data_IF_355990266827
#
_entry.id   IF_355990266827
#
_cell.length_a   1.000
_cell.length_b   1.000
_cell.length_c   1.000
_cell.angle_alpha   90.00
_cell.angle_beta   90.00
_cell.angle_gamma   90.00
#
_symmetry.space_group_name_H-M   'P 1'
#
loop_
_entity.id
_entity.type
_entity.pdbx_description
1 polymer ?
#
# COMPACT_ATOMS: atom_id res chain seq x y z
N UNK A 1 12.65 -30.14 -11.20
CA UNK A 1 12.84 -29.09 -10.38
C UNK A 1 12.82 -27.59 -11.36
N UNK A 2 11.93 -26.73 -10.85
CA UNK A 2 11.40 -25.66 -12.32
C UNK A 2 12.40 -24.96 -11.98
N UNK A 3 13.21 -24.83 -13.43
CA UNK A 3 14.23 -23.42 -13.69
C UNK A 3 13.78 -21.89 -13.11
N UNK A 4 13.59 -21.89 -12.19
CA UNK A 4 13.21 -20.77 -11.61
C UNK A 4 14.70 -19.57 -11.89
N UNK A 5 14.19 -17.94 -12.20
CA UNK A 5 15.12 -17.10 -12.58
C UNK A 5 14.64 -16.02 -12.18
N UNK A 6 15.53 -15.42 -11.26
CA UNK A 6 15.48 -14.70 -9.89
C UNK A 6 16.72 -13.38 -11.01
N UNK A 7 16.42 -11.99 -11.15
CA UNK A 7 17.31 -11.02 -11.43
C UNK A 7 16.02 -9.19 -11.00
N UNK A 8 17.28 -8.17 -10.77
CA UNK A 8 16.53 -6.83 -10.70
C UNK A 8 16.43 -6.19 -11.69
N UNK A 9 15.55 -4.91 -11.47
CA UNK A 9 15.59 -4.16 -13.06
C UNK A 9 16.09 -2.96 -12.59
N UNK A 10 16.65 -1.86 -13.16
CA UNK A 10 16.65 -2.50 -14.74
C UNK A 10 17.30 -3.82 -14.92
N UNK A 11 17.42 -4.40 -16.07
CA UNK A 11 18.26 -5.66 -16.20
C UNK A 11 19.19 -5.79 -17.76
N UNK A 12 19.76 -4.92 -17.65
CA UNK A 12 20.34 -4.78 -19.25
C UNK A 12 21.22 -6.41 -19.30
N UNK A 13 21.26 -7.42 -19.04
CA UNK A 13 21.67 -8.56 -19.53
C UNK A 13 21.26 -9.60 -19.37
N UNK A 14 19.46 -9.31 -19.80
CA UNK A 14 18.37 -10.53 -20.02
C UNK A 14 18.88 -11.49 -21.43
N UNK A 15 19.63 -10.66 -22.24
CA UNK A 15 19.62 -11.63 -23.79
C UNK A 15 21.11 -12.71 -23.14
N UNK A 16 21.83 -12.64 -22.47
CA UNK A 16 22.84 -13.60 -22.33
C UNK A 16 21.83 -14.74 -21.26
N UNK A 17 21.10 -14.25 -20.55
CA UNK A 17 20.87 -15.02 -19.11
C UNK A 17 19.37 -15.74 -19.77
N UNK A 18 18.90 -15.08 -20.54
CA UNK A 18 17.63 -16.13 -20.76
C UNK A 18 18.08 -16.60 -22.14
N UNK A 19 18.13 -17.89 -22.30
CA UNK A 19 17.79 -18.90 -24.19
C UNK A 19 16.70 -18.35 -24.73
N UNK A 20 17.30 -18.14 -26.60
CA UNK A 20 16.55 -17.57 -27.48
C UNK A 20 15.01 -17.92 -27.90
N UNK A 21 14.89 -19.17 -27.22
CA UNK A 21 13.56 -20.05 -27.16
C UNK A 21 12.60 -19.07 -26.16
N UNK A 22 13.24 -19.41 -24.66
CA UNK A 22 12.71 -18.00 -24.13
C UNK A 22 11.71 -17.22 -23.91
N UNK A 23 13.11 -16.15 -24.69
CA UNK A 23 13.03 -14.84 -25.28
C UNK A 23 11.80 -14.59 -26.04
N UNK A 24 11.17 -15.54 -26.67
CA UNK A 24 10.43 -15.36 -27.99
C UNK A 24 8.71 -15.57 -27.48
N UNK A 25 8.45 -16.31 -26.25
CA UNK A 25 7.75 -16.65 -25.57
C UNK A 25 7.24 -15.67 -25.21
N UNK A 26 5.29 -15.44 -25.15
CA UNK A 26 4.52 -14.94 -24.52
C UNK A 26 4.11 -14.99 -23.25
N UNK A 27 4.09 -13.91 -22.69
CA UNK A 27 4.07 -13.93 -21.00
C UNK A 27 3.27 -13.00 -20.68
N UNK A 28 2.37 -13.32 -19.20
CA UNK A 28 1.80 -12.88 -18.55
C UNK A 28 2.17 -11.93 -17.00
N UNK A 29 2.33 -10.70 -17.12
CA UNK A 29 3.09 -10.53 -15.99
C UNK A 29 1.80 -10.14 -14.52
N UNK A 30 2.32 -10.59 -13.37
CA UNK A 30 1.94 -10.55 -12.09
C UNK A 30 2.85 -9.36 -11.14
N UNK A 31 2.58 -8.65 -10.64
CA UNK A 31 3.12 -7.75 -10.03
C UNK A 31 2.81 -7.39 -8.50
N UNK A 32 3.42 -7.37 -7.48
CA UNK A 32 3.34 -7.54 -6.11
C UNK A 32 3.39 -6.15 -5.75
N UNK A 33 2.53 -5.66 -4.51
CA UNK A 33 2.96 -4.40 -3.96
C UNK A 33 2.63 -4.90 -2.54
N UNK A 34 3.07 -4.21 -1.74
CA UNK A 34 2.71 -4.51 -0.32
C UNK A 34 3.58 -3.96 1.25
N UNK A 35 2.55 -3.92 1.70
CA UNK A 35 3.29 -3.26 3.15
C UNK A 35 3.95 -4.65 4.02
N UNK A 36 5.19 -4.69 4.44
CA UNK A 36 5.30 -6.17 5.10
C UNK A 36 5.05 -4.93 6.78
N UNK A 37 4.61 -6.07 7.84
CA UNK A 37 5.58 -6.03 9.00
C UNK A 37 7.10 -6.14 9.40
N UNK A 38 7.35 -5.82 10.42
CA UNK A 38 8.63 -6.41 10.46
C UNK A 38 8.70 -7.11 11.36
N UNK A 39 9.30 -8.33 11.34
CA UNK A 39 8.87 -9.47 11.39
C UNK A 39 10.81 -10.76 11.68
N UNK A 40 11.31 -10.62 11.73
CA UNK A 40 13.13 -10.51 12.00
C UNK A 40 12.74 -11.71 10.94
N UNK A 41 14.01 -11.92 9.66
CA UNK A 41 13.88 -13.14 9.32
C UNK A 41 12.88 -13.74 8.29
N UNK A 42 11.70 -13.00 8.37
CA UNK A 42 10.53 -13.39 7.17
C UNK A 42 9.83 -12.37 6.10
N UNK A 43 9.78 -12.38 5.29
CA UNK A 43 9.09 -11.47 4.30
C UNK A 43 7.81 -12.01 5.16
N UNK A 44 6.81 -10.68 5.24
CA UNK A 44 5.77 -10.50 5.94
C UNK A 44 4.28 -10.99 5.01
N UNK A 45 5.16 -11.31 4.19
CA UNK A 45 3.78 -11.67 3.03
C UNK A 45 3.24 -13.05 3.03
N UNK A 46 2.32 -13.21 4.36
CA UNK A 46 2.21 -14.86 4.93
C UNK A 46 2.28 -16.25 4.10
N UNK A 47 1.04 -16.46 3.48
CA UNK A 47 0.96 -17.53 2.58
C UNK A 47 1.20 -16.85 0.73
N UNK A 48 1.74 -15.71 0.81
CA UNK A 48 1.91 -14.69 -0.56
C UNK A 48 3.54 -15.68 -0.72
N UNK A 49 4.33 -15.22 -0.26
CA UNK A 49 6.01 -15.52 -0.01
C UNK A 49 5.86 -17.14 -0.22
N UNK A 50 5.18 -17.88 0.24
CA UNK A 50 5.48 -19.08 -0.37
C UNK A 50 5.19 -19.74 -2.10
N UNK A 51 3.86 -18.64 -2.82
CA UNK A 51 3.79 -19.04 -4.08
C UNK A 51 5.34 -17.57 -4.23
N UNK A 52 5.93 -17.08 -3.91
CA UNK A 52 6.23 -15.92 -4.76
C UNK A 52 7.80 -16.02 -4.72
N UNK A 53 8.00 -16.85 -3.74
CA UNK A 53 9.25 -16.73 -3.31
C UNK A 53 10.57 -16.09 -3.96
N UNK A 54 10.55 -14.84 -3.23
CA UNK A 54 11.43 -13.75 -3.85
C UNK A 54 12.54 -13.87 -2.63
N UNK A 55 13.59 -13.76 -3.11
CA UNK A 55 15.16 -13.34 -2.27
C UNK A 55 14.64 -13.85 -1.08
N UNK A 56 15.25 -14.34 0.04
CA UNK A 56 15.40 -13.99 1.39
C UNK A 56 16.13 -13.38 1.80
N UNK A 57 15.74 -12.17 2.66
CA UNK A 57 16.99 -11.14 3.14
C UNK A 57 18.11 -11.22 3.27
N UNK A 58 18.65 -12.35 3.66
CA UNK A 58 19.99 -13.07 3.94
C UNK A 58 20.48 -12.90 2.63
N UNK A 59 19.96 -13.09 1.49
CA UNK A 59 20.71 -13.15 0.07
C UNK A 59 20.55 -11.49 -0.20
N UNK A 60 20.88 -10.47 0.06
CA UNK A 60 20.54 -9.40 -0.30
C UNK A 60 21.97 -8.63 0.06
N UNK A 61 23.11 -9.29 0.34
CA UNK A 61 24.19 -8.97 1.11
C UNK A 61 24.82 -8.52 -0.11
N UNK A 62 24.71 -8.76 -1.72
CA UNK A 62 25.30 -8.51 -2.76
C UNK A 62 24.66 -7.11 -3.41
N UNK A 63 23.64 -6.43 -3.39
CA UNK A 63 22.57 -5.39 -4.05
C UNK A 63 22.67 -4.05 -3.33
N UNK A 64 24.35 -3.51 -3.87
CA UNK A 64 24.71 -2.11 -3.88
C UNK A 64 23.96 -0.81 -3.98
N UNK A 65 22.22 -1.16 -4.36
CA UNK A 65 21.50 -0.13 -5.15
C UNK A 65 21.05 0.55 -3.32
N UNK A 66 21.85 1.53 -3.76
CA UNK A 66 21.13 2.68 -2.21
C UNK A 66 19.88 3.29 -2.58
N UNK A 67 18.80 3.11 -3.66
CA UNK A 67 17.96 3.31 -3.45
C UNK A 67 16.77 2.93 -2.78
N UNK A 68 15.59 3.72 -2.44
CA UNK A 68 14.79 3.67 -1.42
C UNK A 68 13.76 2.69 -2.14
N UNK A 69 13.86 2.34 -3.44
CA UNK A 69 12.33 1.66 -4.70
C UNK A 69 13.52 0.62 -5.29
N UNK A 70 13.01 -0.29 -5.49
CA UNK A 70 13.74 -1.60 -6.28
C UNK A 70 12.43 -2.14 -6.46
N UNK A 71 12.67 -2.91 -8.34
CA UNK A 71 11.90 -3.75 -8.34
C UNK A 71 12.66 -5.27 -8.91
N UNK A 72 12.14 -6.31 -7.82
CA UNK A 72 12.64 -7.45 -7.87
C UNK A 72 11.81 -7.89 -8.72
N UNK A 73 12.64 -8.87 -9.95
CA UNK A 73 12.30 -9.84 -10.79
C UNK A 73 11.96 -11.48 -10.56
N UNK A 74 11.23 -12.29 -10.70
CA UNK A 74 10.81 -13.43 -10.89
C UNK A 74 10.64 -14.08 -12.14
N UNK A 75 11.00 -15.23 -12.96
CA UNK A 75 10.63 -15.56 -14.05
C UNK A 75 10.34 -16.31 -13.91
N UNK A 76 9.17 -17.70 -14.30
CA UNK A 76 8.71 -19.03 -13.93
C UNK A 76 8.20 -19.47 -14.91
N UNK A 77 9.31 -20.49 -15.90
CA UNK A 77 9.22 -20.89 -17.78
C UNK A 77 7.93 -21.41 -17.58
N UNK A 78 7.57 -22.41 -16.89
CA UNK A 78 7.10 -23.75 -16.75
C UNK A 78 5.03 -22.63 -16.69
N UNK A 79 5.04 -21.72 -15.99
CA UNK A 79 3.43 -21.12 -16.19
C UNK A 79 3.98 -19.75 -16.97
N UNK A 80 5.04 -19.69 -17.59
CA UNK A 80 5.15 -18.54 -18.41
C UNK A 80 5.10 -17.08 -17.73
N UNK A 81 4.89 -16.97 -16.66
CA UNK A 81 4.72 -15.89 -15.79
C UNK A 81 5.63 -14.94 -15.48
N UNK A 82 5.85 -14.00 -15.48
CA UNK A 82 6.79 -13.38 -15.09
C UNK A 82 6.39 -12.35 -13.54
N UNK A 83 6.66 -12.72 -12.52
CA UNK A 83 6.30 -12.24 -10.91
C UNK A 83 7.57 -10.77 -10.96
N UNK A 84 7.01 -9.67 -10.21
CA UNK A 84 7.76 -8.59 -10.27
C UNK A 84 7.27 -8.03 -8.80
N UNK A 85 8.03 -7.60 -7.93
CA UNK A 85 7.80 -7.32 -6.87
C UNK A 85 8.52 -5.95 -6.54
N UNK A 86 7.32 -5.10 -5.97
CA UNK A 86 7.96 -3.76 -5.35
C UNK A 86 8.41 -3.27 -4.54
N UNK A 87 9.41 -3.45 -4.31
CA UNK A 87 10.20 -3.24 -2.89
C UNK A 87 10.38 -1.50 -2.41
N UNK A 88 9.34 -1.07 -2.15
CA UNK A 88 9.77 0.00 -1.34
C UNK A 88 9.50 0.43 0.26
N UNK A 89 9.26 1.68 0.81
CA UNK A 89 9.90 1.97 1.84
C UNK A 89 8.99 1.44 2.94
N UNK A 90 7.46 1.09 1.89
CA UNK A 90 6.37 0.54 2.89
C UNK A 90 6.92 -1.56 3.73
N UNK A 91 8.22 -1.25 3.22
CA UNK A 91 9.01 -2.77 3.26
C UNK A 91 9.63 -2.40 4.59
N UNK A 92 9.25 -2.85 5.77
CA UNK A 92 10.27 -2.39 6.98
C UNK A 92 10.99 -3.07 6.74
N UNK A 93 11.62 -3.96 6.38
CA UNK A 93 13.33 -4.55 6.37
C UNK A 93 14.15 -3.68 5.41
N UNK A 94 13.29 -3.49 4.09
CA UNK A 94 14.71 -1.86 3.31
C UNK A 94 14.24 -0.55 3.96
N UNK A 95 13.23 -0.23 4.85
CA UNK A 95 13.06 0.99 5.46
C UNK A 95 14.43 0.74 6.69
N UNK A 96 14.32 -0.02 7.65
CA UNK A 96 15.89 -0.66 7.94
C UNK A 96 17.11 -0.29 7.75
N UNK A 97 17.23 -1.05 6.63
CA UNK A 97 18.23 -0.32 5.77
C UNK A 97 19.02 0.29 5.28
N UNK A 98 17.61 1.67 5.33
CA UNK A 98 17.81 2.78 4.41
C UNK A 98 17.66 4.23 5.57
N UNK A 99 16.89 3.47 6.57
CA UNK A 99 16.54 4.59 8.07
C UNK A 99 17.58 5.23 8.58
N UNK A 100 19.00 4.99 8.16
CA UNK A 100 20.44 5.73 8.88
C UNK A 100 20.35 6.93 7.88
N UNK A 101 20.41 6.87 6.84
CA UNK A 101 20.39 7.48 5.51
C UNK A 101 19.30 8.92 5.48
N UNK A 102 18.19 8.11 5.61
CA UNK A 102 16.74 9.18 5.81
C UNK A 102 16.68 10.11 6.78
N UNK A 103 17.37 9.42 8.10
CA UNK A 103 17.23 10.42 9.46
C UNK A 103 18.71 11.45 8.91
N UNK A 104 19.55 11.27 8.05
CA UNK A 104 20.66 12.67 7.77
C UNK A 104 20.46 13.16 6.91
N UNK A 105 19.08 12.97 6.02
CA UNK A 105 18.95 14.16 5.00
C UNK A 105 17.75 14.46 5.92
N UNK A 106 16.50 14.19 6.32
CA UNK A 106 15.61 14.50 7.49
C UNK A 106 15.94 15.88 7.97
N UNK A 107 17.96 15.95 8.62
CA UNK A 107 18.18 16.57 9.70
C UNK A 107 18.55 18.09 8.00
N UNK A 108 18.97 17.20 7.22
CA UNK A 108 19.78 18.44 5.95
C UNK A 108 18.20 19.46 5.29
N UNK A 109 17.35 18.52 4.71
CA UNK A 109 16.59 19.05 3.70
C UNK A 109 15.23 19.61 4.59
N UNK A 110 15.16 18.80 5.72
CA UNK A 110 13.36 18.65 6.51
C UNK A 110 13.00 17.62 6.19
N UNK A 111 12.40 17.11 7.36
CA UNK A 111 11.17 16.29 6.98
C UNK A 111 9.83 15.89 5.87
N UNK A 112 9.65 17.10 5.55
CA UNK A 112 8.30 17.18 4.25
C UNK A 112 9.37 17.19 3.21
N UNK A 113 10.37 17.54 2.78
CA UNK A 113 10.96 17.54 1.56
C UNK A 113 11.60 16.37 0.85
N UNK A 114 12.45 15.44 2.23
CA UNK A 114 12.41 14.03 2.19
C UNK A 114 11.47 13.04 2.05
N UNK A 115 10.36 13.49 2.80
CA UNK A 115 9.32 12.36 2.40
C UNK A 115 8.41 12.92 1.10
N UNK A 116 8.68 13.79 0.76
CA UNK A 116 7.70 13.88 -0.59
C UNK A 116 8.89 13.42 -1.87
N UNK A 117 10.15 13.40 -1.52
CA UNK A 117 10.73 12.85 -2.53
C UNK A 117 11.01 11.47 -2.52
N UNK A 118 10.83 10.75 -1.38
CA UNK A 118 10.45 9.29 -1.41
C UNK A 118 9.11 9.02 -1.93
N UNK A 119 8.11 9.86 -1.66
CA UNK A 119 6.95 9.74 -1.80
C UNK A 119 6.40 9.89 -3.32
N UNK A 120 7.23 10.26 -4.00
CA UNK A 120 7.30 10.42 -5.63
C UNK A 120 8.23 9.51 -6.55
N UNK A 121 9.32 9.01 -5.79
CA UNK A 121 9.86 7.66 -6.33
C UNK A 121 9.26 6.64 -6.20
N UNK A 122 8.40 6.12 -4.84
CA UNK A 122 7.51 5.08 -4.56
C UNK A 122 5.84 5.20 -6.11
N UNK A 123 5.87 6.86 -6.08
CA UNK A 123 4.77 6.70 -7.54
C UNK A 123 5.58 6.49 -8.46
N UNK A 124 6.21 6.82 -8.97
CA UNK A 124 6.96 6.93 -10.27
C UNK A 124 7.22 4.96 -10.54
N UNK A 125 7.72 4.39 -9.40
CA UNK A 125 7.39 2.69 -9.46
C UNK A 125 6.57 2.38 -9.55
N UNK A 126 5.28 2.96 -9.04
CA UNK A 126 3.98 2.07 -8.96
C UNK A 126 3.31 2.39 -10.29
N UNK A 127 3.48 3.70 -11.25
CA UNK A 127 2.71 3.99 -12.41
C UNK A 127 3.91 3.02 -13.24
N UNK A 128 4.79 2.66 -13.33
CA UNK A 128 5.60 1.65 -14.03
C UNK A 128 5.02 0.28 -13.59
N UNK A 129 4.65 -0.16 -12.40
CA UNK A 129 4.09 -1.49 -12.46
C UNK A 129 3.21 -1.65 -12.46
N UNK A 130 1.70 -0.49 -12.83
CA UNK A 130 0.87 -0.40 -13.29
C UNK A 130 0.25 -0.44 -14.72
N UNK A 131 1.42 0.28 -15.46
CA UNK A 131 1.69 -0.03 -17.04
C UNK A 131 1.87 -0.81 -17.53
N UNK A 132 2.96 -2.01 -16.81
CA UNK A 132 3.75 -3.55 -17.38
C UNK A 132 3.32 -4.15 -17.16
N UNK A 133 2.22 -4.26 -15.84
CA UNK A 133 1.73 -5.69 -15.53
C UNK A 133 -0.08 -5.60 -15.87
N UNK A 134 0.04 -7.30 -16.01
CA UNK A 134 -1.19 -7.58 -15.83
C UNK A 134 -2.41 -7.84 -14.52
N UNK A 135 -1.68 -8.26 -14.06
CA UNK A 135 -2.24 -8.66 -12.48
C UNK A 135 -1.25 -7.51 -11.72
N UNK A 136 -2.05 -6.99 -10.75
CA UNK A 136 -1.49 -6.29 -9.46
C UNK A 136 -2.27 -6.73 -8.11
N UNK A 137 -1.21 -6.60 -7.33
CA UNK A 137 -1.86 -7.66 -6.23
C UNK A 137 -1.46 -7.01 -5.13
N UNK A 138 -2.05 -6.34 -4.27
CA UNK A 138 -1.79 -5.65 -2.85
C UNK A 138 -2.17 -6.40 -2.26
N UNK A 139 -0.79 -6.81 -1.17
CA UNK A 139 -0.43 -7.09 0.08
C UNK A 139 -0.95 -6.27 1.00
N UNK A 140 -1.29 -6.91 2.31
CA UNK A 140 -1.59 -5.64 3.61
C UNK A 140 -1.83 -6.74 4.65
N UNK A 141 -1.14 -6.28 5.59
CA UNK A 141 -0.98 -7.22 6.64
C UNK A 141 -1.77 -7.02 7.93
N UNK A 142 -3.07 -5.94 7.57
CA UNK A 142 -4.63 -5.90 8.05
C UNK A 142 -5.70 -6.10 7.09
N UNK A 143 -6.60 -6.74 8.36
CA UNK A 143 -7.81 -7.16 7.56
C UNK A 143 -8.53 -5.91 7.51
N UNK A 144 -8.43 -4.91 7.06
CA UNK A 144 -8.81 -3.39 6.70
C UNK A 144 -8.34 -2.97 5.48
N UNK A 145 -9.06 -2.70 4.45
CA UNK A 145 -8.60 -2.30 3.26
C UNK A 145 -7.69 -0.47 3.74
N UNK A 146 -6.30 -0.32 3.34
CA UNK A 146 -5.85 0.80 3.85
C UNK A 146 -6.14 2.19 2.61
N UNK A 147 -6.84 3.09 3.47
CA UNK A 147 -7.24 3.93 2.44
C UNK A 147 -6.19 4.84 2.24
N UNK A 148 -5.15 4.88 2.81
CA UNK A 148 -3.60 5.61 2.38
C UNK A 148 -3.70 5.39 0.66
N UNK A 149 -3.26 3.96 0.57
CA UNK A 149 -2.94 3.34 -0.35
C UNK A 149 -4.05 3.59 -1.86
N UNK A 150 -5.24 3.64 -1.62
CA UNK A 150 -6.17 3.38 -2.24
C UNK A 150 -6.35 5.67 -2.93
N UNK A 151 -5.72 6.05 -1.56
CA UNK A 151 -5.66 7.41 -2.55
C UNK A 151 -4.75 7.88 -3.32
N UNK A 152 -3.18 7.01 -2.92
CA UNK A 152 -2.44 7.58 -4.30
C UNK A 152 -2.51 6.98 -5.09
N UNK A 153 -3.24 5.89 -5.38
CA UNK A 153 -3.86 5.06 -6.66
C UNK A 153 -4.87 6.25 -7.74
N UNK A 154 -6.00 6.70 -6.27
CA UNK A 154 -6.84 7.79 -6.97
C UNK A 154 -5.46 9.09 -7.79
N UNK A 155 -4.54 9.13 -6.86
CA UNK A 155 -3.74 10.34 -7.65
C UNK A 155 -3.03 9.69 -8.60
N UNK A 156 -2.34 8.68 -9.37
CA UNK A 156 -2.08 7.84 -10.12
C UNK A 156 -2.30 7.81 -11.17
N UNK A 157 -3.42 7.96 -11.02
CA UNK A 157 -5.05 7.84 -12.19
C UNK A 157 -4.92 9.10 -12.81
N UNK A 158 -4.99 10.21 -12.02
CA UNK A 158 -4.59 11.84 -12.32
C UNK A 158 -3.32 11.86 -13.22
N UNK A 159 -2.35 11.29 -13.28
CA UNK A 159 -1.09 11.58 -13.93
C UNK A 159 -0.72 10.87 -14.58
N UNK A 160 -1.28 9.43 -14.76
CA UNK A 160 -1.45 8.44 -15.37
C UNK A 160 -1.32 8.86 -17.15
N UNK A 161 -2.27 9.75 -17.59
CA UNK A 161 -2.22 10.21 -18.95
C UNK A 161 -1.39 11.35 -19.79
N UNK A 162 -0.66 12.08 -18.47
CA UNK A 162 0.77 12.41 -18.78
C UNK A 162 1.62 11.57 -18.90
N UNK A 163 1.42 10.65 -17.70
CA UNK A 163 2.84 9.56 -18.40
C UNK A 163 2.68 8.69 -19.38
N UNK A 164 1.46 8.44 -20.05
CA UNK A 164 0.86 7.52 -21.29
C UNK A 164 1.92 8.46 -22.84
N UNK A 165 1.39 9.73 -22.31
CA UNK A 165 2.12 10.57 -24.11
C UNK A 165 3.47 10.44 -24.02
N UNK A 166 4.80 10.49 -22.68
CA UNK A 166 6.03 10.35 -22.58
C UNK A 166 6.30 8.68 -22.72
N UNK A 167 5.79 7.45 -21.92
CA UNK A 167 6.20 6.52 -22.94
C UNK A 167 5.53 6.31 -23.99
N UNK A 168 4.55 6.68 -25.24
CA UNK A 168 4.31 6.64 -26.01
C UNK A 168 5.69 7.04 -26.82
N UNK A 169 6.08 8.04 -26.80
CA UNK A 169 7.26 8.96 -26.99
C UNK A 169 8.19 8.33 -27.02
N UNK A 170 8.98 7.23 -26.06
CA UNK A 170 9.41 6.79 -25.88
C UNK A 170 10.06 5.89 -26.72
N UNK A 171 8.92 4.88 -26.24
CA UNK A 171 8.95 3.45 -27.09
C UNK A 171 8.63 3.59 -28.37
N UNK A 172 7.94 4.57 -29.17
CA UNK A 172 7.85 4.36 -30.67
C UNK A 172 9.11 5.13 -30.89
N UNK A 173 10.56 5.77 -30.07
CA UNK A 173 11.69 5.98 -31.33
C UNK A 173 12.70 4.62 -30.69
N UNK A 174 12.42 3.86 -29.76
CA UNK A 174 13.48 2.92 -29.76
C UNK A 174 12.87 1.33 -30.14
N UNK A 175 11.70 1.00 -30.32
CA UNK A 175 10.86 0.47 -31.34
C UNK A 175 10.29 0.26 -32.64
N UNK A 176 10.28 -0.04 -33.54
CA UNK A 176 10.08 0.01 -35.19
C UNK A 176 8.35 -0.43 -35.05
N UNK A 177 8.44 -1.13 -34.29
CA UNK A 177 6.49 -1.53 -34.30
C UNK A 177 5.48 -1.17 -33.74
N UNK A 178 4.68 -0.93 -34.43
CA UNK A 178 3.41 -0.02 -34.07
C UNK A 178 2.13 -0.75 -33.50
N UNK A 179 2.83 -1.56 -32.76
CA UNK A 179 1.42 -2.25 -31.79
C UNK A 179 1.00 -1.13 -31.06
N UNK A 180 -0.51 -1.51 -30.75
CA UNK A 180 -1.47 -0.49 -29.72
C UNK A 180 -0.86 -0.68 -28.52
N UNK A 181 -0.12 -0.97 -27.61
CA UNK A 181 0.59 -1.25 -26.55
C UNK A 181 1.02 0.10 -27.00
N UNK A 182 1.79 0.48 -27.71
CA UNK A 182 2.82 1.81 -27.64
C UNK A 182 2.07 2.68 -27.61
N UNK A 183 0.51 2.75 -28.34
CA UNK A 183 -0.30 4.09 -28.42
C UNK A 183 -0.87 4.16 -27.17
N UNK A 184 -1.10 3.08 -26.32
CA UNK A 184 -1.98 2.85 -24.94
C UNK A 184 -1.20 3.28 -23.84
N UNK A 185 -0.09 3.05 -23.85
CA UNK A 185 1.23 3.61 -23.23
C UNK A 185 1.04 2.52 -22.12
N UNK A 186 0.48 0.97 -22.29
CA UNK A 186 0.48 -0.22 -21.28
C UNK A 186 -0.19 -1.31 -21.97
N UNK A 187 0.12 -2.47 -21.54
CA UNK A 187 -0.68 -3.81 -21.87
C UNK A 187 -1.69 -4.05 -21.92
N UNK A 188 -2.23 -3.56 -20.47
CA UNK A 188 -3.91 -3.33 -20.62
C UNK A 188 -4.42 -2.72 -19.12
N UNK A 189 -5.84 -2.41 -19.52
CA UNK A 189 -6.14 -2.45 -17.94
C UNK A 189 -5.48 -3.56 -16.91
N UNK A 190 -4.81 -3.17 -15.71
CA UNK A 190 -4.29 -4.15 -14.80
C UNK A 190 -5.58 -4.36 -14.25
N UNK A 191 -5.58 -5.63 -13.56
CA UNK A 191 -6.79 -6.22 -12.69
C UNK A 191 -6.45 -6.62 -11.51
N UNK A 192 -6.81 -5.30 -10.20
CA UNK A 192 -6.35 -5.35 -9.24
C UNK A 192 -6.69 -6.37 -8.13
N UNK A 193 -5.76 -7.01 -7.22
CA UNK A 193 -6.65 -8.16 -6.61
C UNK A 193 -5.89 -7.48 -5.10
N UNK A 194 -6.35 -7.89 -3.96
CA UNK A 194 -6.26 -7.50 -2.60
C UNK A 194 -6.11 -8.96 -1.88
N UNK A 195 -5.09 -9.08 -0.90
CA UNK A 195 -4.18 -9.62 0.04
C UNK A 195 -4.83 -8.97 1.03
N UNK A 196 -5.24 -9.68 2.18
CA UNK A 196 -5.73 -9.18 3.85
C UNK A 196 -4.80 -10.07 4.38
N UNK A 197 -4.75 -10.04 5.58
CA UNK A 197 -4.50 -10.86 6.48
C UNK A 197 -5.62 -11.47 7.55
N UNK A 198 -5.80 -12.18 8.23
CA UNK A 198 -6.42 -13.42 9.11
C UNK A 198 -7.16 -12.02 9.88
N UNK A 199 -8.49 -11.96 10.05
CA UNK A 199 -9.02 -11.20 11.54
C UNK A 199 -9.00 -12.30 12.73
N UNK A 200 -8.36 -11.45 13.77
CA UNK A 200 -8.29 -12.57 14.68
C UNK A 200 -9.52 -13.24 14.98
N UNK A 201 -10.43 -12.88 14.91
CA UNK A 201 -12.03 -13.48 15.51
C UNK A 201 -12.01 -14.57 14.96
N UNK A 202 -11.51 -15.12 13.59
CA UNK A 202 -11.65 -15.79 13.03
C UNK A 202 -10.99 -17.79 13.80
N UNK A 203 -9.84 -17.06 14.59
CA UNK A 203 -9.01 -17.87 14.87
C UNK A 203 -9.75 -18.66 16.29
N UNK A 204 -10.86 -18.41 16.90
CA UNK A 204 -11.87 -18.86 17.69
C UNK A 204 -12.59 -20.19 17.50
N UNK A 205 -13.04 -20.59 16.05
CA UNK A 205 -13.93 -21.30 15.74
C UNK A 205 -12.77 -22.59 15.43
N UNK A 206 -14.22 -23.62 16.37
CA UNK A 206 -13.30 -24.75 16.57
C UNK A 206 -13.77 -25.89 15.08
N UNK A 207 -14.41 -25.60 13.91
CA UNK A 207 -14.46 -26.33 12.86
C UNK A 207 -13.67 -25.90 12.06
N UNK A 208 -12.64 -26.07 10.85
CA UNK A 208 -12.08 -26.20 9.66
C UNK A 208 -13.53 -25.55 8.50
N UNK A 209 -14.40 -26.53 8.32
CA UNK A 209 -15.21 -25.69 7.52
C UNK A 209 -16.08 -24.68 8.20
N UNK A 210 -16.46 -24.32 9.30
CA UNK A 210 -17.02 -22.87 9.87
C UNK A 210 -15.92 -21.75 9.63
N UNK A 211 -15.15 -22.01 9.78
CA UNK A 211 -13.36 -21.00 9.70
C UNK A 211 -13.86 -20.62 7.72
N UNK A 212 -13.58 -21.98 7.11
CA UNK A 212 -13.58 -21.43 5.46
C UNK A 212 -14.96 -20.73 5.14
N UNK A 213 -16.09 -20.92 5.73
CA UNK A 213 -17.25 -20.04 5.51
C UNK A 213 -17.04 -19.15 5.80
N UNK A 214 -16.57 -18.54 7.15
CA UNK A 214 -16.71 -17.39 7.56
C UNK A 214 -15.57 -16.40 6.47
N UNK A 215 -14.70 -17.19 6.35
CA UNK A 215 -13.26 -16.40 5.62
C UNK A 215 -14.14 -16.16 4.42
N UNK A 216 -14.77 -16.60 3.49
CA UNK A 216 -15.32 -16.59 2.68
C UNK A 216 -16.42 -15.31 2.83
N UNK A 217 -17.19 -15.37 3.72
CA UNK A 217 -18.19 -14.19 4.01
C UNK A 217 -17.84 -12.84 4.12
N UNK A 218 -16.12 -12.68 4.92
CA UNK A 218 -15.75 -11.70 5.65
C UNK A 218 -15.42 -11.18 3.50
N UNK A 219 -14.48 -12.31 2.89
CA UNK A 219 -13.67 -11.60 2.13
C UNK A 219 -15.18 -10.52 0.85
N UNK A 220 -16.49 -11.73 0.72
CA UNK A 220 -17.39 -10.90 0.42
C UNK A 220 -17.79 -9.76 0.52
N UNK A 221 -17.96 -9.50 1.65
CA UNK A 221 -17.91 -8.23 2.92
C UNK A 221 -17.17 -7.26 2.35
N UNK A 222 -15.67 -7.35 2.52
CA UNK A 222 -14.48 -6.72 2.24
C UNK A 222 -14.89 -5.97 0.58
N UNK A 223 -14.99 -7.37 -0.68
CA UNK A 223 -14.93 -7.16 -1.66
C UNK A 223 -16.03 -5.75 -2.09
N UNK A 224 -17.72 -5.91 -1.68
CA UNK A 224 -18.38 -5.14 -1.69
C UNK A 224 -18.28 -3.81 -1.33
N UNK A 225 -17.36 -3.80 0.42
CA UNK A 225 -16.91 -2.58 0.90
C UNK A 225 -15.70 -1.44 -0.12
N UNK A 226 -14.75 -2.41 -0.68
CA UNK A 226 -14.00 -2.04 -1.80
C UNK A 226 -14.58 -1.01 -2.98
N UNK A 227 -15.08 -1.85 -3.69
CA UNK A 227 -15.93 -1.48 -4.83
C UNK A 227 -16.81 -0.49 -4.30
N UNK A 228 -17.25 -0.24 -3.14
CA UNK A 228 -18.49 0.78 -2.73
C UNK A 228 -17.26 1.75 -2.84
N UNK A 229 -16.27 2.05 -2.00
CA UNK A 229 -15.62 3.07 -2.12
C UNK A 229 -15.07 3.51 -3.01
N UNK A 230 -14.34 2.54 -4.49
CA UNK A 230 -13.33 2.61 -5.61
C UNK A 230 -14.66 3.80 -6.34
N UNK A 231 -16.17 3.03 -6.38
CA UNK A 231 -17.12 3.43 -7.19
C UNK A 231 -17.35 5.31 -6.66
N UNK A 232 -17.51 5.03 -5.30
CA UNK A 232 -17.60 6.48 -4.96
C UNK A 232 -16.53 7.42 -5.08
N UNK A 233 -15.08 7.11 -5.01
CA UNK A 233 -13.53 7.86 -5.42
C UNK A 233 -13.85 7.98 -6.68
N UNK A 234 -15.09 7.91 -7.67
CA UNK A 234 -14.90 7.79 -9.19
C UNK A 234 -13.68 7.20 -9.72
N UNK A 235 -12.83 6.25 -9.17
CA UNK A 235 -11.59 5.09 -9.83
C UNK A 235 -12.08 4.24 -10.94
N UNK A 236 -13.13 3.56 -10.35
CA UNK A 236 -13.81 2.47 -11.77
C UNK A 236 -14.31 2.84 -12.09
N UNK A 237 -14.11 3.10 -13.77
CA UNK A 237 -15.49 2.97 -14.52
C UNK A 237 -16.29 1.93 -15.53
N UNK A 238 -17.15 2.25 -15.87
CA UNK A 238 -17.71 1.37 -16.91
C UNK A 238 -17.03 0.64 -17.78
N UNK A 239 -16.17 0.94 -18.63
CA UNK A 239 -14.78 0.64 -19.32
C UNK A 239 -13.30 0.68 -19.33
N UNK A 240 -13.40 -0.75 -18.56
CA UNK A 240 -11.63 -0.63 -17.95
C UNK A 240 -10.81 0.30 -18.98
N UNK A 241 -10.40 0.25 -19.60
CA UNK A 241 -9.68 0.99 -20.85
C UNK A 241 -9.53 2.20 -20.23
N UNK A 242 -10.49 2.81 -19.79
CA UNK A 242 -10.37 4.22 -19.25
C UNK A 242 -10.32 4.51 -18.22
N UNK A 243 -10.24 3.33 -16.99
CA UNK A 243 -9.11 3.47 -15.90
C UNK A 243 -7.84 3.11 -15.70
N UNK A 244 -7.95 3.55 -14.51
CA UNK A 244 -6.34 2.81 -14.08
C UNK A 244 -6.13 2.13 -14.13
N UNK A 245 -7.05 1.10 -13.46
CA UNK A 245 -6.76 -0.39 -13.18
C UNK A 245 -8.37 -1.30 -13.22
N UNK A 246 -8.42 -2.09 -13.82
CA UNK A 246 -9.58 -3.02 -13.20
C UNK A 246 -10.09 -3.48 -12.27
N UNK A 247 -11.07 -4.15 -11.82
CA UNK A 247 -11.73 -5.16 -10.10
C UNK A 247 -12.69 -5.95 -11.42
N UNK A 248 -12.65 -7.69 -10.87
CA UNK A 248 -13.26 -8.11 -11.83
C UNK A 248 -14.61 -8.43 -11.01
N UNK A 249 -15.45 -8.00 -11.65
CA UNK A 249 -17.05 -7.95 -11.17
C UNK A 249 -17.78 -9.27 -11.32
N UNK A 250 -17.08 -10.31 -11.64
CA UNK A 250 -17.57 -11.45 -11.52
C UNK A 250 -16.45 -13.05 -11.36
N UNK A 251 -15.67 -12.22 -10.77
CA UNK A 251 -14.42 -13.25 -10.22
C UNK A 251 -13.91 -12.47 -8.77
N UNK A 252 -13.48 -13.50 -7.62
CA UNK A 252 -13.34 -13.00 -6.36
C UNK A 252 -12.17 -12.10 -6.96
N UNK A 253 -12.26 -11.10 -6.55
CA UNK A 253 -10.76 -10.20 -6.49
C UNK A 253 -10.03 -9.52 -4.78
N UNK A 254 -10.63 -10.36 -3.60
CA UNK A 254 -10.04 -10.37 -2.26
C UNK A 254 -9.59 -11.50 -2.05
N UNK A 255 -8.77 -12.13 -1.59
CA UNK A 255 -8.26 -13.08 -0.64
C UNK A 255 -7.72 -12.65 0.74
N UNK A 256 -8.52 -13.81 1.48
CA UNK A 256 -7.71 -13.33 3.39
C UNK A 256 -7.47 -14.51 3.25
N UNK A 257 -6.25 -13.97 4.04
CA UNK A 257 -4.97 -14.95 4.68
C UNK A 257 -5.64 -16.11 5.50
N UNK A 258 -5.32 -17.48 5.10
CA UNK A 258 -5.51 -18.43 6.90
C UNK A 258 -4.67 -18.35 7.63
N UNK A 259 -5.58 -18.05 8.85
CA UNK A 259 -4.75 -18.14 10.00
C UNK A 259 -3.51 -18.62 9.58
N UNK A 260 -2.63 -18.13 10.24
CA UNK A 260 -0.92 -17.99 10.01
C UNK A 260 -0.67 -19.85 11.09
N UNK A 261 0.18 -20.51 10.59
CA UNK A 261 0.82 -21.76 11.76
C UNK A 261 0.99 -21.16 12.81
N UNK A 262 0.83 -21.65 13.55
CA UNK A 262 1.13 -21.26 15.06
C UNK A 262 3.00 -20.99 15.57
N UNK A 263 3.05 -19.66 15.60
CA UNK A 263 4.77 -19.67 15.69
C UNK A 263 5.18 -20.67 16.32
N UNK A 264 6.35 -21.21 15.81
CA UNK A 264 7.42 -22.99 16.97
C UNK A 264 7.22 -22.07 18.15
N UNK A 265 7.26 -21.08 18.81
CA UNK A 265 6.96 -20.63 20.19
C UNK A 265 5.85 -20.81 20.67
N UNK A 266 4.46 -20.13 20.02
CA UNK A 266 3.49 -20.89 20.74
C UNK A 266 3.02 -22.36 20.48
N UNK A 267 3.70 -23.24 19.33
CA UNK A 267 3.59 -24.15 19.40
C UNK A 267 4.33 -25.10 20.11
N UNK A 268 5.50 -24.57 20.93
CA UNK A 268 6.26 -25.10 22.41
C UNK A 268 5.63 -24.87 23.28
N UNK A 269 5.00 -23.48 23.39
CA UNK A 269 4.07 -23.67 24.51
C UNK A 269 2.85 -24.63 25.05
N UNK A 270 2.45 -24.34 23.62
CA UNK A 270 1.20 -25.19 23.85
C UNK A 270 1.91 -26.94 24.48
N UNK A 271 2.79 -27.26 23.43
CA UNK A 271 3.15 -28.35 23.59
C UNK A 271 3.84 -28.28 25.04
N UNK A 272 4.21 -27.79 25.91
CA UNK A 272 4.71 -27.40 27.35
C UNK A 272 3.47 -27.36 28.07
N UNK A 273 2.20 -26.81 27.24
CA UNK A 273 0.87 -26.99 28.22
C UNK A 273 0.14 -28.31 28.29
N UNK A 274 0.22 -28.87 27.25
CA UNK A 274 -0.51 -30.16 26.48
C UNK A 274 0.63 -31.44 27.19
N UNK A 275 2.15 -30.98 27.59
CA UNK A 275 2.94 -32.07 28.52
C UNK A 275 1.83 -32.56 29.57
N UNK A 276 0.50 -33.85 29.86
CA UNK A 276 0.09 -33.74 31.20
C UNK A 276 1.22 -34.51 31.81
N UNK A 277 1.51 -33.51 33.42
CA UNK A 277 1.63 -33.87 34.52
C UNK A 277 1.24 -34.92 34.50
N UNK A 278 2.45 -36.10 34.36
CA UNK A 278 2.32 -37.62 34.86
C UNK A 278 1.80 -37.80 36.41
N UNK A 279 0.82 -37.82 37.07
CA UNK A 279 0.38 -38.19 37.97
C UNK A 279 0.53 -39.52 37.44
N UNK A 280 1.30 -40.94 38.32
CA UNK A 280 1.90 -42.21 37.87
C UNK A 280 -0.01 -43.25 37.98
N UNK A 281 -0.90 -43.21 37.16
CA UNK A 281 -1.60 -44.81 36.85
C UNK A 281 -1.97 -45.07 35.77
N UNK A 282 -1.63 -46.38 35.47
CA UNK A 282 -1.28 -46.82 34.28
C UNK A 282 -2.67 -46.79 33.30
N UNK A 283 -2.13 -46.52 31.99
CA UNK A 283 -2.93 -47.52 31.08
C UNK A 283 -2.07 -47.25 29.66
N UNK A 284 -1.83 -48.36 28.66
CA UNK A 284 -1.06 -47.80 28.21
C UNK A 284 -1.86 -48.15 26.42
N UNK A 285 -1.80 -47.04 26.13
CA UNK A 285 -2.49 -46.97 24.85
C UNK A 285 -1.93 -45.36 23.86
N UNK A 286 -0.76 -46.13 23.70
CA UNK A 286 0.43 -44.90 22.82
C UNK A 286 -0.77 -44.82 21.38
N UNK A 287 -1.33 -43.98 21.61
CA UNK A 287 -1.69 -43.41 19.88
C UNK A 287 -0.42 -42.99 19.46
N UNK A 288 -0.17 -43.17 18.02
CA UNK A 288 1.04 -42.55 17.41
C UNK A 288 0.27 -41.08 16.73
N UNK A 289 0.22 -40.19 17.37
CA UNK A 289 -0.14 -38.80 17.10
C UNK A 289 0.69 -38.12 16.19
N UNK A 290 1.28 -39.23 14.68
CA UNK A 290 1.74 -38.22 13.56
C UNK A 290 0.40 -37.40 12.90
N UNK A 291 -0.02 -36.82 13.49
CA UNK A 291 -0.75 -36.15 12.06
C UNK A 291 0.58 -35.38 10.89
N UNK A 292 0.77 -35.94 9.94
CA UNK A 292 1.19 -35.46 8.96
C UNK A 292 0.53 -34.52 8.51
N UNK A 293 1.12 -32.87 8.54
CA UNK A 293 1.20 -31.62 8.50
C UNK A 293 1.07 -31.13 6.82
N UNK A 294 0.70 -32.24 5.91
CA UNK A 294 0.52 -32.31 4.73
C UNK A 294 -0.58 -32.43 4.60
N UNK A 295 -1.48 -32.79 4.57
CA UNK A 295 -3.13 -32.74 4.11
C UNK A 295 -3.43 -31.54 4.21
N UNK A 296 -3.04 -30.96 2.28
CA UNK A 296 -4.08 -30.07 1.99
C UNK A 296 -5.21 -29.54 2.26
N UNK A 297 -4.88 -28.31 3.15
CA UNK A 297 -6.87 -27.18 3.01
C UNK A 297 -7.36 -27.41 1.67
N UNK A 298 -8.36 -27.95 1.07
CA UNK A 298 -9.02 -28.33 0.19
C UNK A 298 -9.85 -27.09 0.23
N UNK A 299 -9.36 -26.00 -0.89
CA UNK A 299 -10.11 -25.44 -2.03
C UNK A 299 -9.86 -23.57 -1.21
N UNK A 300 -9.08 -23.97 -0.34
CA UNK A 300 -8.96 -22.12 0.38
C UNK A 300 -7.62 -21.98 0.23
N UNK A 301 -6.91 -22.04 -1.06
CA UNK A 301 -5.37 -21.66 -1.50
C UNK A 301 -5.02 -20.49 -1.82
N UNK A 302 -4.31 -19.52 -1.70
CA UNK A 302 -3.64 -18.45 -2.58
C UNK A 302 -2.88 -18.64 -3.97
N UNK A 303 -2.96 -20.05 -4.24
CA UNK A 303 -2.53 -20.11 -5.41
C UNK A 303 -3.66 -20.42 -6.57
N UNK A 304 -4.87 -21.24 -5.94
CA UNK A 304 -5.61 -21.70 -6.42
C UNK A 304 -6.36 -20.08 -6.90
N UNK A 305 -6.54 -19.42 -5.55
CA UNK A 305 -6.87 -17.80 -6.36
C UNK A 305 -6.84 -17.36 -7.33
N UNK A 306 -5.16 -17.05 -7.49
CA UNK A 306 -4.32 -16.53 -8.28
C UNK A 306 -4.37 -17.12 -9.87
N UNK A 307 -4.22 -18.56 -9.61
CA UNK A 307 -3.87 -19.27 -10.95
C UNK A 307 -5.15 -18.89 -12.00
N UNK A 308 -6.67 -19.22 -11.16
CA UNK A 308 -7.76 -18.36 -11.61
C UNK A 308 -7.70 -17.03 -12.83
N UNK A 309 -6.63 -15.90 -11.93
CA UNK A 309 -6.50 -14.98 -12.92
C UNK A 309 -5.86 -14.91 -14.22
N UNK A 310 -4.44 -16.04 -13.96
CA UNK A 310 -3.73 -16.25 -14.84
C UNK A 310 -3.93 -16.80 -15.91
N UNK A 311 -5.26 -18.21 -15.66
CA UNK A 311 -5.34 -18.78 -16.70
C UNK A 311 -6.42 -17.92 -17.59
N UNK A 312 -6.66 -16.68 -17.04
CA UNK A 312 -7.76 -15.92 -17.98
C UNK A 312 -6.88 -15.14 -18.51
N UNK A 313 -6.02 -14.69 -17.87
CA UNK A 313 -5.15 -13.90 -18.93
C UNK A 313 -4.42 -14.60 -19.95
N UNK A 314 -3.99 -15.84 -19.83
CA UNK A 314 -3.28 -16.23 -21.26
C UNK A 314 -4.69 -16.93 -21.72
N UNK A 315 -5.77 -17.06 -21.60
CA UNK A 315 -6.80 -17.40 -23.02
C UNK A 315 -7.38 -16.25 -23.32
N UNK A 316 -8.27 -16.17 -22.83
CA UNK A 316 -9.06 -15.13 -23.05
C UNK A 316 -8.73 -13.70 -22.97
N UNK A 317 -8.30 -12.87 -22.04
CA UNK A 317 -7.78 -11.60 -21.52
C UNK A 317 -9.23 -11.16 -20.69
N UNK A 318 -9.20 -9.88 -20.13
CA UNK A 318 -9.63 -9.64 -18.87
C UNK A 318 -10.93 -8.43 -19.48
N UNK A 319 -12.50 -9.38 -19.18
CA UNK A 319 -13.56 -8.43 -19.67
C UNK A 319 -13.87 -8.08 -18.70
N UNK A 320 -13.54 -6.89 -18.11
CA UNK A 320 -14.14 -6.30 -16.90
C UNK A 320 -15.08 -5.03 -17.11
N UNK A 321 -15.35 -5.24 -18.23
CA UNK A 321 -16.22 -4.25 -18.73
C UNK A 321 -17.59 -4.32 -18.12
N UNK A 322 -18.52 -2.77 -17.43
CA UNK A 322 -19.43 -3.16 -16.71
C UNK A 322 -20.32 -2.34 -17.62
N UNK A 323 -21.99 -2.73 -17.62
CA UNK A 323 -23.55 -2.40 -17.77
C UNK A 323 -23.55 -2.67 -19.22
N UNK A 324 -23.51 -1.68 -19.89
CA UNK A 324 -23.82 -1.52 -21.58
C UNK A 324 -22.35 -2.25 -22.39
N UNK A 325 -21.37 -1.63 -21.61
CA UNK A 325 -20.17 -2.18 -22.32
C UNK A 325 -19.61 -3.70 -22.13
N UNK A 326 -20.20 -4.51 -21.30
CA UNK A 326 -20.10 -5.76 -21.06
C UNK A 326 -19.49 -6.36 -22.32
N UNK A 327 -20.44 -6.59 -23.52
CA UNK A 327 -19.70 -7.22 -25.16
C UNK A 327 -19.04 -6.21 -25.74
N UNK A 328 -18.17 -5.46 -25.41
CA UNK A 328 -16.68 -4.81 -25.54
C UNK A 328 -15.92 -5.04 -25.02
N UNK A 329 -15.02 -6.00 -25.65
CA UNK A 329 -13.75 -6.35 -25.69
C UNK A 329 -12.46 -5.21 -25.06
N UNK A 330 -12.17 -5.43 -24.19
CA UNK A 330 -11.28 -4.28 -23.99
C UNK A 330 -9.71 -4.51 -24.32
N UNK A 331 -8.78 -3.68 -24.60
CA UNK A 331 -7.52 -4.14 -25.18
C UNK A 331 -6.67 -4.79 -23.94
N UNK A 332 -5.79 -5.50 -24.75
CA UNK A 332 -5.19 -6.58 -24.03
C UNK A 332 -3.98 -7.02 -24.78
N UNK A 333 -2.53 -6.75 -24.63
CA UNK A 333 -1.55 -7.22 -25.11
C UNK A 333 -0.84 -8.32 -24.41
N UNK A 334 -0.49 -9.32 -25.01
CA UNK A 334 0.50 -10.01 -24.17
C UNK A 334 2.20 -9.82 -24.87
N UNK A 335 3.08 -9.67 -24.51
CA UNK A 335 4.32 -9.03 -25.01
C UNK A 335 5.05 -10.53 -24.67
N UNK A 336 6.07 -10.24 -25.60
CA UNK A 336 7.42 -11.64 -25.26
C UNK A 336 8.09 -11.32 -24.92
N UNK A 337 8.79 -12.02 -24.12
CA UNK A 337 9.75 -11.80 -22.72
C UNK A 337 10.81 -10.36 -23.19
N UNK A 338 11.78 -11.04 -24.36
CA UNK A 338 12.45 -9.78 -25.09
C UNK A 338 11.65 -8.42 -25.29
N UNK A 339 10.48 -8.30 -26.04
CA UNK A 339 9.84 -6.93 -26.18
C UNK A 339 9.73 -6.52 -24.89
N UNK A 340 9.18 -7.09 -23.78
CA UNK A 340 8.77 -6.76 -22.04
C UNK A 340 10.08 -5.80 -21.29
N UNK A 341 11.56 -6.63 -21.75
CA UNK A 341 12.82 -6.06 -21.49
C UNK A 341 13.04 -5.19 -22.05
N UNK A 342 12.63 -5.26 -23.11
CA UNK A 342 13.55 -4.26 -24.14
C UNK A 342 13.09 -2.58 -23.63
N UNK A 343 11.72 -2.49 -23.23
CA UNK A 343 10.60 -1.51 -23.23
C UNK A 343 10.51 -1.15 -22.15
N UNK A 344 10.97 -2.28 -21.05
CA UNK A 344 11.04 -1.90 -19.29
C UNK A 344 12.59 -1.01 -18.72
N UNK A 345 13.36 -1.71 -19.58
CA UNK A 345 15.09 -1.04 -19.30
C UNK A 345 14.44 0.28 -19.95
N UNK A 346 13.76 0.71 -20.80
CA UNK A 346 13.93 2.17 -21.84
C UNK A 346 13.27 2.75 -20.47
N UNK A 347 12.20 2.07 -20.01
CA UNK A 347 11.37 3.26 -19.46
C UNK A 347 11.98 3.76 -17.79
N UNK A 348 12.91 2.33 -17.45
CA UNK A 348 13.72 2.93 -15.91
C UNK A 348 14.80 3.62 -15.98
N UNK A 349 15.35 3.55 -17.53
CA UNK A 349 16.97 4.30 -17.85
C UNK A 349 16.54 5.86 -18.20
N UNK A 350 15.65 5.74 -18.26
CA UNK A 350 14.68 7.34 -18.78
C UNK A 350 15.19 7.99 -17.77
N UNK A 351 15.63 9.75 -17.62
CA UNK A 351 15.62 10.39 -16.53
C UNK A 351 14.64 10.89 -16.23
N UNK A 352 13.18 11.05 -17.25
CA UNK A 352 12.23 11.73 -16.81
C UNK A 352 10.75 10.69 -16.26
N UNK A 353 11.23 9.59 -16.93
CA UNK A 353 9.98 8.91 -15.88
C UNK A 353 10.69 7.36 -15.06
N UNK A 354 11.94 7.69 -14.64
CA UNK A 354 13.03 6.32 -14.03
C UNK A 354 12.62 6.47 -12.94
N UNK A 355 13.06 5.51 -11.90
CA UNK A 355 12.93 5.29 -10.17
C UNK A 355 13.49 6.17 -10.00
N UNK A 356 14.86 6.68 -9.99
CA UNK A 356 16.20 7.35 -9.40
C UNK A 356 16.33 8.67 -9.36
N UNK A 357 15.56 9.69 -10.42
CA UNK A 357 16.18 11.20 -10.38
C UNK A 357 16.00 12.25 -9.51
N UNK A 358 16.37 12.57 -8.64
CA UNK A 358 15.72 13.83 -8.44
C UNK A 358 15.04 14.91 -8.61
N UNK A 359 15.64 15.33 -10.08
CA UNK A 359 15.55 15.98 -10.95
C UNK A 359 14.11 15.35 -12.00
N UNK A 360 12.72 15.10 -11.71
CA UNK A 360 12.06 14.86 -12.00
C UNK A 360 11.18 16.17 -12.54
N UNK A 361 11.16 16.29 -13.74
CA UNK A 361 10.01 17.13 -14.45
C UNK A 361 8.68 16.64 -14.37
N UNK A 362 7.89 16.11 -13.81
CA UNK A 362 6.79 15.90 -13.35
C UNK A 362 5.90 16.76 -12.57
N UNK A 363 5.92 18.29 -12.41
CA UNK A 363 5.09 18.89 -11.60
C UNK A 363 4.03 18.19 -11.27
N UNK A 364 3.45 18.29 -11.96
CA UNK A 364 1.96 17.71 -11.71
C UNK A 364 2.04 16.25 -10.62
N UNK A 365 2.98 15.32 -10.80
CA UNK A 365 3.31 14.46 -9.77
C UNK A 365 3.67 15.20 -8.38
N UNK A 366 4.56 16.03 -8.56
CA UNK A 366 5.06 17.00 -7.44
C UNK A 366 4.40 17.54 -6.35
N UNK A 367 3.38 18.21 -7.46
CA UNK A 367 2.36 19.32 -6.93
C UNK A 367 1.45 18.32 -5.98
N UNK A 368 0.88 17.22 -6.48
CA UNK A 368 -0.05 16.37 -6.00
C UNK A 368 0.48 15.44 -4.87
N UNK A 369 1.50 15.34 -4.72
CA UNK A 369 2.05 14.36 -3.45
C UNK A 369 2.96 15.58 -2.63
N UNK A 370 2.90 16.52 -2.93
CA UNK A 370 3.28 17.36 -2.35
C UNK A 370 2.33 17.45 -0.83
N UNK A 371 3.45 17.21 0.38
CA UNK A 371 2.52 17.56 1.33
C UNK A 371 2.10 18.98 1.65
N UNK A 372 2.14 20.37 0.93
CA UNK A 372 1.70 21.17 0.38
C UNK A 372 0.43 21.41 -0.19
N UNK A 373 -0.02 20.62 -0.83
CA UNK A 373 -1.44 20.74 -1.13
C UNK A 373 -2.63 20.18 0.06
N UNK A 374 -2.14 19.11 0.68
CA UNK A 374 -2.36 18.96 2.30
C UNK A 374 -2.06 20.20 2.91
N UNK A 375 -1.36 20.92 3.13
CA UNK A 375 -0.90 22.04 3.90
C UNK A 375 -0.79 23.75 3.84
N UNK A 376 -1.86 23.34 2.62
CA UNK A 376 -1.63 24.66 1.73
C UNK A 376 -2.27 25.81 2.73
N UNK A 377 -2.64 25.45 3.76
CA UNK A 377 -2.73 25.50 5.12
C UNK A 377 -1.54 26.52 6.05
N UNK A 378 -0.60 25.36 5.51
CA UNK A 378 0.77 25.93 6.52
C UNK A 378 1.31 26.50 5.93
N UNK A 379 1.59 26.92 4.68
CA UNK A 379 2.10 27.92 3.18
C UNK A 379 1.38 29.27 3.51
N UNK A 380 0.10 29.31 3.32
CA UNK A 380 -0.46 29.89 3.59
C UNK A 380 -0.43 30.36 4.93
N UNK A 381 -0.74 29.67 6.09
CA UNK A 381 -0.57 30.32 6.92
C UNK A 381 0.67 30.90 7.58
N UNK A 382 1.67 30.29 7.10
CA UNK A 382 3.10 31.22 7.36
C UNK A 382 3.07 32.79 6.53
N UNK A 383 2.47 32.64 5.27
CA UNK A 383 2.70 33.65 4.70
C UNK A 383 1.71 34.80 4.95
N UNK A 384 0.15 34.38 6.06
CA UNK A 384 -0.38 34.71 6.61
C UNK A 384 0.10 35.39 8.31
N UNK A 385 0.66 34.78 8.80
CA UNK A 385 1.12 35.13 10.16
C UNK A 385 2.65 35.52 10.10
N UNK A 386 3.56 35.43 9.00
CA UNK A 386 4.92 36.14 9.09
C UNK A 386 4.69 37.70 8.66
N UNK A 387 3.39 38.11 7.91
CA UNK A 387 3.43 39.73 7.77
C UNK A 387 2.90 40.33 9.31
N UNK A 388 1.77 39.48 9.78
CA UNK A 388 1.31 39.76 10.56
C UNK A 388 2.17 39.72 11.92
N UNK A 389 2.87 38.84 12.29
CA UNK A 389 3.84 39.24 13.44
C UNK A 389 4.70 40.01 13.01
N UNK A 390 5.07 40.39 11.48
CA UNK A 390 5.95 41.36 11.39
C UNK A 390 5.55 42.51 11.47
N UNK A 391 4.10 42.71 11.21
CA UNK A 391 3.79 43.95 11.37
C UNK A 391 3.28 44.49 12.78
N UNK A 392 2.93 43.43 13.73
CA UNK A 392 3.11 43.49 15.14
C UNK A 392 4.51 44.10 15.55
N UNK A 393 5.96 43.45 15.10
CA UNK A 393 6.77 43.57 15.74
C UNK A 393 7.30 45.39 15.51
N UNK A 394 6.56 45.15 14.19
CA UNK A 394 6.97 47.04 13.71
C UNK A 394 6.61 47.63 14.45
N UNK A 395 5.15 47.50 14.73
CA UNK A 395 3.89 48.47 15.11
C UNK A 395 4.31 49.14 16.60
N UNK A 396 4.58 47.69 17.57
CA UNK A 396 5.22 47.37 18.73
C UNK A 396 6.54 48.44 18.78
N UNK A 397 7.48 48.41 17.71
CA UNK A 397 8.16 49.03 17.63
C UNK A 397 8.68 50.58 17.60
N UNK A 398 7.21 50.95 16.64
CA UNK A 398 7.54 52.49 16.34
C UNK A 398 6.43 52.93 17.77
N UNK A 399 6.40 52.41 18.70
CA UNK A 399 5.97 52.99 20.28
C UNK A 399 7.68 53.14 20.84
N UNK A 400 8.36 52.73 20.59
CA UNK A 400 10.04 53.24 21.24
C UNK A 400 11.24 53.65 20.40
N UNK A 401 10.98 54.75 20.25
CA UNK A 401 12.86 55.39 19.56
C UNK A 401 13.38 54.25 19.72
N UNK A 402 14.35 53.84 18.20
CA UNK A 402 15.45 53.24 18.15
C UNK A 402 16.41 53.74 19.17
N UNK A 403 17.63 52.99 19.66
CA UNK A 403 18.56 52.64 19.04
C UNK A 403 19.43 51.28 18.98
N UNK A 404 20.37 50.90 18.23
CA UNK A 404 20.48 49.46 17.78
C UNK A 404 21.05 48.21 18.82
N UNK A 405 20.36 47.21 18.79
CA UNK A 405 20.81 46.22 19.71
C UNK A 405 19.97 45.09 18.87
N UNK A 406 20.49 44.28 17.28
CA UNK A 406 19.98 43.81 17.09
C UNK A 406 20.26 42.04 17.88
N UNK A 407 21.23 42.06 18.74
CA UNK A 407 21.53 40.51 19.69
C UNK A 407 20.93 41.02 21.36
N UNK A 408 19.85 41.22 21.69
CA UNK A 408 19.01 40.86 23.21
C UNK A 408 18.68 39.61 23.09
N UNK A 409 19.55 38.19 22.89
CA UNK A 409 18.81 36.90 23.33
C UNK A 409 20.10 36.91 24.42
N UNK A 410 18.67 36.39 25.68
CA UNK A 410 19.48 35.25 26.64
C UNK A 410 19.30 36.57 27.82
N UNK A 411 19.03 35.92 29.25
CA UNK A 411 17.94 34.56 29.35
C UNK A 411 16.93 34.65 29.96
N UNK A 412 16.22 33.75 30.25
CA UNK A 412 15.01 33.65 31.13
C UNK A 412 14.04 34.25 31.06
N UNK A 413 12.71 34.44 30.37
CA UNK A 413 11.21 34.66 30.77
C UNK A 413 11.18 33.19 31.58
N UNK A 414 12.05 33.74 32.92
CA UNK A 414 10.60 33.26 33.95
C UNK A 414 9.28 33.95 33.57
N UNK A 415 8.61 32.68 33.68
CA UNK A 415 6.73 32.90 33.57
C UNK A 415 6.73 32.92 34.89
N UNK A 416 6.72 34.35 35.20
CA UNK A 416 5.99 34.66 36.64
C UNK A 416 4.50 34.33 36.44
N UNK A 417 4.70 32.89 37.35
CA UNK A 417 2.85 32.53 37.76
C UNK A 417 2.07 33.43 38.37
N UNK A 418 0.99 33.72 38.32
CA UNK A 418 0.16 34.68 38.65
C UNK A 418 0.16 34.64 40.17
N UNK A 419 0.14 35.22 41.03
CA UNK A 419 -0.31 35.08 42.41
C UNK A 419 -1.48 34.63 42.95
N UNK A 420 -1.73 33.81 43.45
CA UNK A 420 -2.41 32.59 44.42
C UNK A 420 -3.19 33.72 45.33
N UNK A 421 -3.97 34.81 44.71
CA UNK A 421 -4.35 35.71 45.71
C UNK A 421 -5.77 36.09 44.94
N UNK A 422 -5.99 35.81 43.77
CA UNK A 422 -7.43 36.13 43.12
C UNK A 422 -8.54 34.97 42.92
N UNK A 423 -8.24 33.97 43.20
CA UNK A 423 -9.12 32.55 43.38
C UNK A 423 -9.85 32.03 44.79
N UNK A 424 -9.43 33.25 45.70
CA UNK A 424 -10.39 33.49 47.01
C UNK A 424 -11.63 34.07 46.96
N UNK A 425 -11.47 35.20 45.91
CA UNK A 425 -12.90 35.94 45.21
C UNK A 425 -14.07 35.16 44.22
N UNK A 426 -13.49 34.33 44.04
CA UNK A 426 -14.18 33.76 42.84
C UNK A 426 -14.97 31.81 43.20
N UNK A 427 -14.45 31.66 44.40
CA UNK A 427 -14.81 30.30 44.99
C UNK A 427 -15.52 30.55 46.14
N UNK A 428 -16.40 31.68 46.84
CA UNK A 428 -16.91 32.28 47.73
C UNK A 428 -18.41 32.95 47.21
N UNK A 429 -18.52 32.85 45.80
CA UNK A 429 -19.81 33.02 44.60
C UNK A 429 -20.45 31.92 44.58
N UNK A 430 -19.86 31.01 44.08
CA UNK A 430 -20.39 29.44 43.95
C UNK A 430 -20.43 28.09 44.89
N UNK A 431 -20.42 28.81 46.17
CA UNK A 431 -20.78 28.24 47.63
C UNK A 431 -22.19 28.92 48.18
N UNK A 432 -23.10 29.31 47.56
CA UNK A 432 -24.20 29.63 47.35
C UNK A 432 -25.28 28.70 46.60
N UNK A 433 -25.02 28.32 46.15
CA UNK A 433 -25.58 28.05 44.79
C UNK A 433 -25.94 25.96 44.95
N UNK A 434 -25.90 25.38 45.47
CA UNK A 434 -26.00 24.06 45.71
C UNK A 434 -26.56 23.86 47.64
N UNK A 435 -27.78 23.85 47.90
CA UNK A 435 -27.85 23.24 48.77
C UNK A 435 -29.77 22.53 48.24
N UNK A 436 -29.72 21.67 48.37
CA UNK A 436 -30.91 20.82 48.60
C UNK A 436 -31.76 20.80 47.05
N UNK A 437 -31.99 19.60 46.18
CA UNK A 437 -32.50 18.27 46.96
C UNK A 437 -34.13 18.41 45.59
N UNK A 438 -34.10 17.14 45.25
CA UNK A 438 -34.75 16.64 44.32
C UNK A 438 -36.50 16.27 45.25
N UNK A 439 -37.62 15.62 44.91
CA UNK A 439 -37.81 15.01 43.57
C UNK A 439 -39.05 14.80 42.86
N UNK A 440 -39.44 14.08 41.84
CA UNK A 440 -40.46 13.89 41.17
C UNK A 440 -41.93 14.11 40.87
N UNK A 441 -42.08 13.55 39.47
CA UNK A 441 -43.17 12.44 38.96
C UNK A 441 -44.13 13.42 38.14
N UNK A 442 -44.50 13.26 36.84
CA UNK A 442 -45.94 13.43 36.16
C UNK A 442 -47.06 14.44 35.82
N UNK A 443 -47.02 14.70 34.97
CA UNK A 443 -48.21 14.72 34.27
C UNK A 443 -47.98 15.58 33.10
N UNK A 444 -48.39 15.34 31.42
CA UNK A 444 -49.12 15.96 30.32
C UNK A 444 -50.63 16.33 30.79
N UNK A 445 -51.18 17.66 29.93
CA UNK A 445 -51.55 17.72 28.54
C UNK A 445 -51.45 18.95 28.28
N UNK A 446 -51.37 18.89 26.80
CA UNK A 446 -52.17 19.87 26.27
C UNK A 446 -51.76 21.59 25.71
N UNK A 447 -51.59 22.58 24.91
CA UNK A 447 -52.05 21.92 23.23
C UNK A 447 -51.74 23.04 22.53
N UNK A 448 -51.47 23.59 21.57
CA UNK A 448 -51.71 24.10 20.35
C UNK A 448 -51.94 23.70 19.30
N UNK A 449 -53.72 24.03 18.96
CA UNK A 449 -54.08 23.91 17.40
C UNK A 449 -53.62 24.88 16.71
N UNK A 450 -52.96 24.87 15.20
CA UNK A 450 -53.02 25.67 14.42
C UNK A 450 -54.23 25.42 13.40
N UNK A 451 -54.81 26.06 12.93
CA UNK A 451 -55.48 27.06 12.04
C UNK A 451 -56.13 26.12 10.90
N UNK A 452 -57.51 26.29 10.58
CA UNK A 452 -57.59 26.36 9.22
C UNK A 452 -57.50 26.94 8.17
#
# INVERSE_FOLDING_TARGET
>A
MASEKHFDLPFDDFQSYFGSYVLSQKIVIVSLIGKSNWVEGMKSFGGVDKVFRFRKPEDSSQCDSNGMSQIEGRYVVDEKVLYLNLVGPWNANRLNTVWKQVIQDMKEMGFLHCWNAHTNICARALLFIFTMSHIVIIDHPSHTPDHSTLQLLKLLSYVRPKYQVLQTNLLTRIMDFKDEWFFQGRLCSPRLLFVLACPPDILFEETEEEQIQRIKRIERAIEDRIYMILRKSRIVKYVCNRAFYSIAPNDEFVFVENPPPEEPVDQLEKFLLDVPVKDESDSDEEEMYLHDFSTMKKGHTFQQFLQKHITKAHNEGFYDNMGKYTHVKPFFQRPTLKTWFEAANAILHDPDIGIGNELSVFPAMDSLTSPETHLSGGTSRSQATAPLAMAMYQSSRSQRLNPPFRDRQGPLMKLSRPDKKEDKRKLQIHKRRTKKASPERSSIPSGRQSKT
#
